data_IF_233792238918
#
_entry.id   IF_233792238918
#
_cell.length_a   1.000
_cell.length_b   1.000
_cell.length_c   1.000
_cell.angle_alpha   90.00
_cell.angle_beta   90.00
_cell.angle_gamma   90.00
#
_symmetry.space_group_name_H-M   'P 1'
#
loop_
_entity.id
_entity.type
_entity.pdbx_description
1 polymer ?
#
# COMPACT_ATOMS: atom_id res chain seq x y z
N UNK A 1 78.91 -15.06 12.29
CA UNK A 1 79.57 -16.26 12.76
C UNK A 1 78.62 -16.90 13.81
N UNK A 2 77.96 -18.31 13.52
CA UNK A 2 77.14 -18.47 14.33
C UNK A 2 77.84 -19.30 15.58
N UNK A 3 77.73 -19.14 16.63
CA UNK A 3 78.31 -19.16 17.91
C UNK A 3 77.96 -20.66 18.40
N UNK A 4 76.57 -21.12 18.04
CA UNK A 4 76.13 -22.48 18.52
C UNK A 4 76.91 -23.58 17.60
N UNK A 5 76.91 -23.56 16.19
CA UNK A 5 77.54 -24.65 15.94
C UNK A 5 79.02 -25.27 16.30
N UNK A 6 80.10 -24.33 17.04
CA UNK A 6 81.08 -24.73 17.32
C UNK A 6 80.58 -25.14 19.00
N UNK A 7 80.04 -25.72 19.45
CA UNK A 7 79.30 -25.97 20.97
C UNK A 7 78.82 -27.56 20.65
N UNK A 8 78.37 -27.88 19.65
CA UNK A 8 77.34 -29.13 19.20
C UNK A 8 76.10 -28.71 19.66
N UNK A 9 75.50 -27.96 19.58
CA UNK A 9 74.21 -27.47 19.84
C UNK A 9 73.02 -26.98 18.73
N UNK A 10 72.08 -27.98 18.24
CA UNK A 10 71.39 -27.97 17.24
C UNK A 10 70.04 -27.24 17.79
N UNK A 11 69.60 -26.27 17.34
CA UNK A 11 68.02 -25.87 17.39
C UNK A 11 66.84 -25.62 16.61
N UNK A 12 65.96 -26.40 17.33
CA UNK A 12 65.01 -27.48 16.66
C UNK A 12 64.12 -26.18 16.67
N UNK A 13 63.63 -25.58 17.63
CA UNK A 13 62.29 -24.49 17.33
C UNK A 13 62.65 -23.34 18.75
N UNK A 14 61.98 -22.46 18.31
CA UNK A 14 62.31 -20.71 18.82
C UNK A 14 61.05 -20.84 19.24
N UNK A 15 60.24 -20.09 20.62
CA UNK A 15 59.19 -19.64 20.65
C UNK A 15 59.40 -18.74 21.84
N UNK A 16 58.45 -17.77 21.73
CA UNK A 16 58.50 -16.83 22.53
C UNK A 16 57.69 -17.14 24.11
N UNK A 17 58.03 -17.43 25.16
CA UNK A 17 57.91 -17.69 26.19
C UNK A 17 56.67 -16.67 26.82
N UNK A 18 57.41 -15.12 26.83
CA UNK A 18 56.65 -14.18 27.44
C UNK A 18 57.36 -13.05 26.65
N UNK A 19 56.14 -12.31 26.65
CA UNK A 19 56.04 -10.86 26.33
C UNK A 19 56.61 -10.11 27.80
N UNK A 20 56.84 -9.74 28.65
CA UNK A 20 56.95 -8.65 29.63
C UNK A 20 56.58 -7.11 28.94
N UNK A 21 55.31 -6.22 29.17
CA UNK A 21 55.09 -4.96 29.13
C UNK A 21 55.26 -4.28 30.41
N UNK A 22 56.29 -3.47 30.42
CA UNK A 22 56.03 -2.25 31.89
C UNK A 22 54.69 -1.74 31.97
N UNK A 23 54.09 -2.26 33.14
CA UNK A 23 52.71 -1.83 33.90
C UNK A 23 52.47 -0.12 33.19
N UNK A 24 53.70 0.55 33.24
CA UNK A 24 53.38 2.21 32.99
C UNK A 24 52.68 2.32 31.99
N UNK A 25 53.56 1.38 30.81
CA UNK A 25 52.86 1.68 29.67
C UNK A 25 51.75 1.16 28.93
N UNK A 26 51.50 0.03 29.58
CA UNK A 26 50.43 -1.00 29.38
C UNK A 26 49.16 -0.20 29.81
N UNK A 27 48.81 0.69 30.87
CA UNK A 27 47.02 1.04 30.87
C UNK A 27 47.42 2.29 29.56
N UNK A 28 47.74 3.26 29.30
CA UNK A 28 47.47 4.13 28.13
C UNK A 28 47.02 3.45 27.09
N UNK A 29 47.69 2.24 26.85
CA UNK A 29 47.29 1.40 25.76
C UNK A 29 46.18 0.87 25.51
N UNK A 30 45.85 -0.23 26.88
CA UNK A 30 44.27 -0.29 27.36
C UNK A 30 42.96 0.36 27.04
N UNK A 31 43.65 1.54 27.76
CA UNK A 31 42.58 2.77 27.17
C UNK A 31 42.26 3.10 26.01
N UNK A 32 43.12 3.45 25.56
CA UNK A 32 43.26 3.31 24.02
C UNK A 32 42.81 2.22 23.08
N UNK A 33 42.47 1.20 23.45
CA UNK A 33 42.28 -0.29 23.00
C UNK A 33 40.70 0.19 23.10
N UNK A 34 40.42 0.00 24.48
CA UNK A 34 39.09 0.29 25.02
C UNK A 34 38.23 1.67 24.05
N UNK A 35 38.79 2.47 23.53
CA UNK A 35 38.51 3.92 23.14
C UNK A 35 38.11 3.62 21.64
N UNK A 36 39.02 2.95 21.24
CA UNK A 36 38.84 2.53 19.65
C UNK A 36 37.74 1.24 19.44
N UNK A 37 37.61 0.57 20.15
CA UNK A 37 36.85 -0.13 20.38
C UNK A 37 35.29 -0.05 20.57
N UNK A 38 35.24 1.02 21.06
CA UNK A 38 33.89 1.41 21.50
C UNK A 38 33.40 2.81 20.18
N UNK A 39 35.10 3.10 20.07
CA UNK A 39 34.23 4.07 18.52
C UNK A 39 34.08 2.89 17.37
N UNK A 40 34.30 1.46 17.22
CA UNK A 40 34.35 0.54 15.80
C UNK A 40 32.63 0.21 16.51
N UNK A 41 32.15 -0.27 17.49
CA UNK A 41 30.91 -0.69 18.06
C UNK A 41 30.07 0.88 17.71
N UNK A 42 30.38 2.21 18.27
CA UNK A 42 29.43 3.12 18.07
C UNK A 42 28.95 3.39 16.63
N UNK A 43 30.09 3.35 15.66
CA UNK A 43 30.29 3.32 13.48
C UNK A 43 29.56 2.07 13.59
N UNK A 44 29.36 0.80 13.67
CA UNK A 44 28.42 -0.16 13.29
C UNK A 44 27.05 0.12 13.65
N UNK A 45 26.73 0.63 15.20
CA UNK A 45 25.27 0.57 15.17
C UNK A 45 24.96 1.99 15.05
N UNK A 46 25.48 2.97 14.87
CA UNK A 46 24.81 4.20 13.76
C UNK A 46 25.00 3.59 12.32
N UNK A 47 26.09 3.00 11.69
CA UNK A 47 25.94 2.39 10.29
C UNK A 47 23.91 1.10 10.53
N UNK A 48 24.16 0.39 11.12
CA UNK A 48 22.92 -0.60 11.50
C UNK A 48 21.47 0.27 11.59
N UNK A 49 21.66 1.57 12.35
CA UNK A 49 20.61 2.30 12.10
C UNK A 49 20.54 3.18 10.64
N UNK A 50 21.15 3.75 10.18
CA UNK A 50 20.78 4.50 8.92
C UNK A 50 20.31 3.15 8.04
N UNK A 51 21.04 1.95 7.79
CA UNK A 51 20.63 1.08 6.80
C UNK A 51 18.65 0.69 7.31
N UNK A 52 18.41 0.07 8.53
CA UNK A 52 17.40 0.20 9.09
C UNK A 52 15.89 1.32 8.82
N UNK A 53 16.46 2.47 8.77
CA UNK A 53 15.70 3.62 8.51
C UNK A 53 15.73 3.60 6.98
N UNK A 54 16.14 3.63 6.47
CA UNK A 54 16.27 3.58 5.00
C UNK A 54 15.70 2.59 4.19
N UNK A 55 15.67 1.44 5.10
CA UNK A 55 14.79 0.25 4.52
C UNK A 55 13.34 0.47 4.89
N UNK A 56 13.13 0.81 6.30
CA UNK A 56 11.33 1.21 6.67
C UNK A 56 11.56 2.12 6.03
N UNK A 57 11.93 3.36 5.34
CA UNK A 57 11.33 4.65 4.93
C UNK A 57 11.04 3.91 3.10
N UNK A 58 11.93 3.02 3.06
CA UNK A 58 11.72 2.54 1.38
C UNK A 58 10.34 1.43 1.48
N UNK A 59 10.06 0.81 2.59
CA UNK A 59 9.07 -0.23 2.90
C UNK A 59 8.02 0.58 2.62
N UNK A 60 7.58 1.65 3.51
CA UNK A 60 6.71 2.36 4.14
C UNK A 60 6.30 3.26 2.38
N UNK A 61 7.27 3.81 1.87
CA UNK A 61 7.23 4.42 0.28
C UNK A 61 6.30 2.94 -0.43
N UNK A 62 7.28 1.81 -0.52
CA UNK A 62 6.23 0.70 -1.58
C UNK A 62 5.13 0.36 -1.07
N UNK A 63 4.42 0.27 0.17
CA UNK A 63 3.25 -0.22 0.89
C UNK A 63 2.42 0.93 -0.05
N UNK A 64 2.57 2.65 0.01
CA UNK A 64 1.64 3.51 0.28
C UNK A 64 1.62 3.31 -1.83
N UNK A 65 2.69 3.53 -2.72
CA UNK A 65 2.47 3.50 -3.96
C UNK A 65 1.63 1.89 -4.41
N UNK A 66 1.92 0.85 -3.95
CA UNK A 66 1.20 -0.36 -3.80
C UNK A 66 -0.39 -0.31 -3.34
N UNK A 67 -0.95 0.59 -2.80
CA UNK A 67 -2.45 1.06 -2.53
C UNK A 67 -2.60 2.13 -3.00
N UNK A 68 -1.88 2.84 -3.52
CA UNK A 68 -2.55 4.07 -4.88
C UNK A 68 -2.42 3.50 -5.64
N UNK A 69 -1.29 2.74 -6.26
CA UNK A 69 -2.21 1.99 -7.48
C UNK A 69 -3.09 0.83 -7.80
N UNK A 70 -3.44 0.46 -6.34
CA UNK A 70 -4.57 -0.64 -6.76
C UNK A 70 -5.53 -0.04 -6.52
N UNK A 71 -5.93 1.16 -5.80
CA UNK A 71 -6.99 2.50 -5.74
C UNK A 71 -7.17 2.83 -7.27
N UNK A 72 -6.07 3.40 -7.69
CA UNK A 72 -5.96 3.91 -8.87
C UNK A 72 -7.25 2.95 -10.13
N UNK A 73 -6.22 1.42 -9.92
CA UNK A 73 -7.07 0.42 -11.03
C UNK A 73 -8.26 0.24 -11.01
N UNK A 74 -8.64 -0.11 -9.37
CA UNK A 74 -10.03 -0.19 -9.01
C UNK A 74 -11.03 1.17 -9.37
N UNK A 75 -10.29 2.42 -9.13
CA UNK A 75 -11.08 3.24 -9.86
C UNK A 75 -11.66 3.35 -11.06
N UNK A 76 -10.70 3.11 -11.87
CA UNK A 76 -10.90 2.68 -13.61
C UNK A 76 -11.78 1.45 -13.93
N UNK A 77 -11.42 0.86 -13.28
CA UNK A 77 -12.12 -0.97 -13.60
C UNK A 77 -13.62 -0.75 -13.28
N UNK A 78 -13.78 0.12 -11.82
CA UNK A 78 -15.42 0.64 -11.61
C UNK A 78 -15.88 1.83 -12.36
N UNK A 79 -15.19 2.58 -13.46
CA UNK A 79 -15.43 3.63 -14.05
C UNK A 79 -15.58 3.10 -15.86
N UNK A 80 -14.91 1.98 -15.90
CA UNK A 80 -15.00 1.16 -17.10
C UNK A 80 -16.72 0.53 -17.26
N UNK A 81 -16.99 -0.35 -16.19
CA UNK A 81 -18.05 -0.98 -15.53
C UNK A 81 -19.50 -0.04 -15.63
N UNK A 82 -18.84 1.17 -15.49
CA UNK A 82 -20.23 1.86 -15.45
C UNK A 82 -20.49 2.71 -16.49
N UNK A 83 -19.77 2.48 -17.19
CA UNK A 83 -19.44 3.19 -18.80
C UNK A 83 -20.16 2.21 -19.80
N UNK A 84 -19.23 0.97 -19.63
CA UNK A 84 -20.07 -0.13 -20.40
C UNK A 84 -21.73 -0.77 -19.79
N UNK A 85 -22.33 -0.36 -18.63
CA UNK A 85 -23.28 -0.66 -17.89
C UNK A 85 -24.37 0.50 -18.67
N UNK A 86 -24.05 2.09 -18.26
CA UNK A 86 -24.77 3.00 -19.22
C UNK A 86 -24.96 2.45 -20.86
N UNK A 87 -23.95 2.53 -21.60
CA UNK A 87 -23.82 2.02 -22.81
C UNK A 87 -24.93 0.95 -23.05
N UNK A 88 -24.80 -0.16 -22.30
CA UNK A 88 -25.87 -1.30 -22.68
C UNK A 88 -26.82 -0.56 -22.41
N UNK A 89 -27.03 0.12 -21.44
CA UNK A 89 -28.63 0.49 -20.85
C UNK A 89 -29.19 1.24 -21.84
N UNK A 90 -28.52 2.75 -22.53
CA UNK A 90 -28.28 3.11 -23.81
C UNK A 90 -29.31 2.77 -25.02
N UNK A 91 -28.29 1.36 -25.77
CA UNK A 91 -28.44 0.60 -26.65
C UNK A 91 -29.70 -0.34 -26.29
N UNK A 92 -29.71 -0.92 -24.95
CA UNK A 92 -31.33 -1.22 -25.09
C UNK A 92 -32.39 -0.29 -25.26
N UNK A 93 -32.41 0.90 -24.45
CA UNK A 93 -33.63 1.66 -24.64
C UNK A 93 -33.74 2.35 -26.10
N UNK A 94 -32.26 2.76 -26.69
CA UNK A 94 -32.84 2.90 -27.97
C UNK A 94 -33.69 2.09 -28.98
N UNK A 95 -33.53 0.38 -28.44
CA UNK A 95 -34.42 -0.08 -29.64
C UNK A 95 -36.39 0.13 -29.46
N UNK A 96 -36.49 0.58 -28.17
CA UNK A 96 -37.96 1.00 -28.12
C UNK A 96 -37.85 2.24 -27.07
N UNK A 97 -38.40 3.19 -27.23
CA UNK A 97 -38.15 4.10 -26.48
C UNK A 97 -39.31 4.35 -25.64
N UNK A 98 -40.85 4.20 -26.34
CA UNK A 98 -42.26 3.72 -26.11
C UNK A 98 -42.42 2.85 -24.67
N UNK A 99 -41.47 1.71 -25.35
CA UNK A 99 -41.91 0.54 -24.48
C UNK A 99 -41.28 0.73 -22.69
N UNK A 100 -40.13 1.35 -23.15
CA UNK A 100 -39.01 1.71 -22.02
C UNK A 100 -39.88 2.85 -20.98
N UNK A 101 -40.60 4.18 -21.61
CA UNK A 101 -41.01 4.79 -20.65
C UNK A 101 -42.31 4.49 -19.83
N UNK A 102 -42.75 3.39 -20.33
CA UNK A 102 -43.99 2.39 -19.81
C UNK A 102 -43.70 1.72 -18.83
N UNK A 103 -42.48 0.96 -19.11
CA UNK A 103 -42.23 -0.29 -17.69
C UNK A 103 -40.76 0.53 -16.68
N UNK A 104 -40.48 1.92 -17.12
CA UNK A 104 -40.22 3.28 -16.15
C UNK A 104 -41.30 3.51 -15.38
N UNK A 105 -42.08 3.85 -15.67
CA UNK A 105 -43.13 3.93 -14.73
C UNK A 105 -43.71 3.60 -14.27
N UNK A 106 -43.93 2.22 -14.08
CA UNK A 106 -44.27 0.80 -14.06
C UNK A 106 -43.42 0.71 -12.57
N UNK A 107 -42.15 0.90 -13.19
CA UNK A 107 -41.41 0.41 -11.41
C UNK A 107 -41.11 1.87 -10.42
N UNK A 108 -41.38 3.13 -11.18
CA UNK A 108 -41.71 4.23 -10.70
C UNK A 108 -42.64 4.13 -9.68
N UNK A 109 -44.05 3.66 -10.19
CA UNK A 109 -45.64 3.45 -9.05
C UNK A 109 -44.58 2.28 -8.23
N UNK A 110 -44.53 0.88 -8.49
CA UNK A 110 -43.76 0.11 -7.70
C UNK A 110 -43.35 0.54 -6.50
N UNK A 111 -42.29 1.34 -6.77
CA UNK A 111 -41.37 1.76 -6.00
C UNK A 111 -41.65 3.05 -4.88
N UNK A 112 -42.77 3.82 -5.48
CA UNK A 112 -43.53 4.59 -4.30
C UNK A 112 -44.35 4.01 -3.60
N UNK A 113 -45.14 2.94 -4.05
CA UNK A 113 -46.57 2.56 -3.15
C UNK A 113 -45.47 1.28 -2.28
N UNK A 114 -44.32 0.80 -1.66
CA UNK A 114 -43.50 0.10 -1.38
C UNK A 114 -42.97 0.66 0.07
N UNK A 115 -43.22 1.84 -0.10
CA UNK A 115 -43.11 2.66 1.46
C UNK A 115 -44.99 3.10 2.09
N UNK A 116 -45.05 2.01 3.16
CA UNK A 116 -46.43 2.50 3.38
C UNK A 116 -46.75 4.01 4.04
N UNK A 117 -46.04 5.13 4.04
CA UNK A 117 -46.40 6.16 4.23
C UNK A 117 -46.78 7.58 3.15
N UNK A 118 -48.27 7.19 2.63
CA UNK A 118 -48.72 8.09 1.69
C UNK A 118 -50.02 8.78 2.02
N UNK A 119 -49.27 10.34 1.95
CA UNK A 119 -50.07 11.40 1.82
C UNK A 119 -49.66 11.62 0.27
N UNK A 120 -49.54 11.19 -0.66
CA UNK A 120 -49.46 11.84 -1.94
C UNK A 120 -50.33 12.98 -2.48
N UNK A 121 -49.93 14.26 -1.97
CA UNK A 121 -50.25 15.11 -2.96
C UNK A 121 -50.23 15.67 -4.60
N UNK A 122 -51.63 15.11 -4.93
CA UNK A 122 -51.03 14.68 -7.03
C UNK A 122 -51.64 16.50 -7.17
N UNK A 123 -50.94 16.67 -7.98
CA UNK A 123 -51.70 17.88 -9.06
C UNK A 123 -52.64 17.51 -9.67
N UNK A 124 -54.00 17.64 -10.41
CA UNK A 124 -54.55 16.81 -11.13
C UNK A 124 -53.87 16.81 -13.00
N UNK A 125 -52.96 17.71 -12.74
CA UNK A 125 -52.01 17.55 -14.08
C UNK A 125 -50.69 16.59 -14.49
N UNK A 126 -50.57 15.62 -13.18
CA UNK A 126 -49.18 15.00 -13.13
C UNK A 126 -49.25 14.28 -14.52
N UNK A 127 -48.20 13.74 -14.95
CA UNK A 127 -47.46 13.56 -15.74
C UNK A 127 -47.23 12.06 -15.22
N UNK A 128 -47.21 12.22 -13.99
CA UNK A 128 -46.80 10.70 -13.61
C UNK A 128 -47.62 9.41 -13.33
N UNK A 129 -48.72 9.56 -13.59
CA UNK A 129 -50.29 8.87 -13.96
C UNK A 129 -50.10 8.68 -15.48
N UNK A 130 -49.80 9.38 -16.76
CA UNK A 130 -49.87 9.24 -18.06
C UNK A 130 -50.51 7.89 -18.22
N UNK A 131 -49.34 6.60 -17.92
CA UNK A 131 -50.00 5.69 -18.79
C UNK A 131 -51.11 4.69 -18.00
N UNK A 132 -51.78 4.96 -16.56
CA UNK A 132 -52.86 4.58 -16.07
C UNK A 132 -54.28 5.42 -16.11
N UNK A 133 -53.90 6.90 -16.67
CA UNK A 133 -55.15 7.61 -16.90
C UNK A 133 -55.19 6.98 -18.73
N UNK A 134 -56.77 6.16 -18.98
CA UNK A 134 -57.04 6.02 -19.58
C UNK A 134 -56.85 6.53 -20.89
N UNK A 135 -56.83 6.32 -22.41
CA UNK A 135 -57.03 7.14 -23.58
C UNK A 135 -58.02 7.60 -23.56
N UNK A 136 -57.82 9.40 -23.54
CA UNK A 136 -58.71 10.19 -24.03
C UNK A 136 -59.06 10.05 -25.47
N UNK A 137 -60.43 9.33 -25.71
CA UNK A 137 -61.12 9.24 -26.15
C UNK A 137 -61.40 10.19 -26.99
N UNK A 138 -60.06 10.85 -28.07
CA UNK A 138 -61.25 12.47 -28.21
C UNK A 138 -61.99 12.17 -28.98
N UNK A 139 -63.16 12.50 -28.57
CA UNK A 139 -64.33 12.39 -29.61
C UNK A 139 -63.86 13.34 -30.56
N UNK A 140 -64.21 12.80 -31.71
CA UNK A 140 -64.34 13.12 -32.75
C UNK A 140 -65.43 14.53 -33.23
#
# INVERSE_FOLDING_TARGET
PNSMAALGIEVVDVRIKQINLPAEVSEAIYNRMRAEREAVARRHRSQGQEEAEKLRATADYEVTKTLAEAERQGRILRGEGDAESAKLFADAFSQDPGFYAFIRSLRAYENSFQSNQDVMVLSPDSDFFRYMKSPTSATR
#
